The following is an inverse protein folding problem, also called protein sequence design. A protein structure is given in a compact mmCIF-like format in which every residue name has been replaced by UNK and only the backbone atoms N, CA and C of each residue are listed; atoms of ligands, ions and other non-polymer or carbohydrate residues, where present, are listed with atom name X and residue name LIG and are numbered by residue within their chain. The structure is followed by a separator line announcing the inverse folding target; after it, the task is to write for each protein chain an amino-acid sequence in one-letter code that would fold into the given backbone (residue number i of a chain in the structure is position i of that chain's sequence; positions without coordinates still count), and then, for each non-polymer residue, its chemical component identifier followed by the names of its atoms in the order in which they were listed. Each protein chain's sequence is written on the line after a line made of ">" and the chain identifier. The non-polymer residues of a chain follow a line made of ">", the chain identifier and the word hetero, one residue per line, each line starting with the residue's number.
data_IF_710538657154
#
_entry.id   IF_710538657154
#
_cell.length_a   1.000
_cell.length_b   1.000
_cell.length_c   1.000
_cell.angle_alpha   90.00
_cell.angle_beta   90.00
_cell.angle_gamma   90.00
#
_symmetry.space_group_name_H-M   'P 1'
#
loop_
_entity.id
_entity.type
_entity.pdbx_description
1 polymer ?
#
# COMPACT_ATOMS: atom_id res chain seq x y z
N UNK A 1 -5.27 -2.00 19.87
CA UNK A 1 -5.46 -0.78 18.98
C UNK A 1 -5.03 -0.97 17.33
N UNK A 2 -3.79 0.15 17.83
CA UNK A 2 -3.06 0.46 16.69
C UNK A 2 -1.78 -0.84 16.35
N UNK A 3 -1.76 -1.98 16.87
CA UNK A 3 -1.19 -2.88 16.54
C UNK A 3 -1.79 -3.80 15.51
N UNK A 4 -3.07 -3.91 15.93
CA UNK A 4 -4.00 -4.82 15.01
C UNK A 4 -4.25 -3.98 13.81
N UNK A 5 -4.33 -2.90 13.51
CA UNK A 5 -4.64 -1.96 12.17
C UNK A 5 -2.98 -1.86 11.83
N UNK A 6 -1.92 -1.92 11.90
CA UNK A 6 -0.56 -2.26 11.52
C UNK A 6 -0.64 -3.57 10.75
N UNK A 7 -1.17 -4.80 11.62
CA UNK A 7 -1.15 -6.00 11.38
C UNK A 7 -1.88 -5.89 10.17
N UNK A 8 -3.50 -5.81 9.95
CA UNK A 8 -3.86 -5.83 9.19
C UNK A 8 -3.37 -4.82 7.79
N UNK A 9 -2.93 -4.12 7.94
CA UNK A 9 -2.34 -3.14 6.42
C UNK A 9 -1.39 -3.83 6.27
N UNK A 10 -0.26 -4.42 6.58
CA UNK A 10 1.14 -5.06 6.21
C UNK A 10 0.23 -6.91 5.62
N UNK A 11 -0.41 -7.42 6.37
CA UNK A 11 -1.31 -8.37 5.59
C UNK A 11 -1.47 -8.09 4.69
N UNK A 12 -2.62 -7.44 4.44
CA UNK A 12 -3.47 -7.24 2.86
C UNK A 12 -2.47 -6.48 1.88
N UNK A 13 -1.51 -5.84 2.45
CA UNK A 13 -0.44 -5.27 1.46
C UNK A 13 0.38 -6.63 1.19
N UNK A 14 0.64 -7.48 1.84
CA UNK A 14 1.39 -8.71 1.51
C UNK A 14 1.05 -9.52 0.31
N UNK A 15 -0.03 -9.68 0.66
CA UNK A 15 -1.54 -10.17 -0.24
C UNK A 15 -1.20 -9.54 -2.12
N UNK A 16 -1.57 -8.42 -1.35
CA UNK A 16 -1.71 -7.45 -2.96
C UNK A 16 -0.31 -7.51 -3.80
N UNK A 17 1.05 -7.20 -3.05
CA UNK A 17 1.89 -7.24 -3.66
C UNK A 17 2.38 -8.55 -4.39
N UNK A 18 2.01 -9.86 -3.66
CA UNK A 18 2.39 -11.42 -4.08
C UNK A 18 1.07 -11.60 -5.49
N UNK A 19 -0.36 -10.80 -5.36
CA UNK A 19 -0.60 -11.40 -6.63
C UNK A 19 -0.52 -10.57 -7.86
N UNK A 20 -0.15 -9.13 -7.11
CA UNK A 20 0.49 -8.18 -8.70
C UNK A 20 1.28 -8.89 -9.29
N UNK A 21 2.56 -9.56 -8.52
CA UNK A 21 3.60 -10.32 -9.13
C UNK A 21 3.37 -10.82 -9.93
N UNK A 22 2.58 -12.07 -9.54
CA UNK A 22 2.35 -13.35 -10.29
C UNK A 22 1.47 -12.92 -11.22
N UNK A 23 0.48 -11.97 -11.61
CA UNK A 23 -0.20 -11.56 -12.73
C UNK A 23 0.45 -10.82 -13.45
N UNK A 24 2.03 -10.59 -13.13
CA UNK A 24 2.65 -9.67 -14.01
C UNK A 24 3.63 -11.25 -14.94
N UNK A 25 4.04 -11.79 -14.13
CA UNK A 25 5.08 -13.11 -14.07
C UNK A 25 3.91 -13.64 -15.58
N UNK A 26 2.65 -13.74 -14.55
CA UNK A 26 1.80 -14.89 -15.74
C UNK A 26 1.33 -14.10 -17.38
N UNK A 27 1.10 -13.31 -16.98
CA UNK A 27 0.93 -12.19 -18.22
C UNK A 27 2.47 -11.89 -18.91
N UNK A 28 3.64 -11.78 -18.60
CA UNK A 28 4.91 -12.24 -19.28
C UNK A 28 5.03 -13.48 -19.75
N UNK A 29 4.77 -14.45 -19.56
CA UNK A 29 4.64 -15.74 -19.91
C UNK A 29 3.73 -16.19 -21.30
N UNK A 30 2.87 -15.64 -20.81
CA UNK A 30 1.14 -15.99 -21.79
C UNK A 30 2.26 -15.19 -22.94
N UNK A 31 2.89 -14.10 -23.34
CA UNK A 31 3.25 -12.78 -23.97
C UNK A 31 4.46 -13.68 -24.83
N UNK A 32 5.08 -14.62 -24.23
CA UNK A 32 6.46 -15.03 -24.55
C UNK A 32 6.31 -16.22 -25.71
N UNK A 33 4.97 -17.28 -24.88
CA UNK A 33 4.72 -18.77 -24.94
C UNK A 33 3.52 -18.84 -25.24
N UNK A 34 2.35 -18.10 -25.35
CA UNK A 34 0.91 -18.31 -25.50
C UNK A 34 0.38 -18.35 -27.39
N UNK A 35 1.61 -17.77 -28.52
CA UNK A 35 1.35 -18.33 -29.73
C UNK A 35 0.93 -16.81 -30.67
N UNK A 36 -0.01 -17.42 -31.20
CA UNK A 36 0.02 -16.32 -32.40
C UNK A 36 -1.72 -15.68 -32.45
N UNK A 37 -1.90 -16.61 -31.67
CA UNK A 37 -3.95 -16.23 -31.63
C UNK A 37 -3.96 -15.51 -29.79
N UNK A 38 -2.77 -15.75 -29.24
CA UNK A 38 -3.22 -15.24 -27.76
C UNK A 38 -1.72 -13.91 -27.54
N UNK A 39 -1.53 -13.54 -28.41
CA UNK A 39 -0.47 -12.34 -28.53
C UNK A 39 -0.92 -10.96 -28.23
N UNK A 40 -2.38 -10.93 -29.04
CA UNK A 40 -2.79 -9.41 -28.90
C UNK A 40 -3.57 -9.43 -27.55
N UNK A 41 -3.96 -10.68 -27.28
CA UNK A 41 -4.77 -10.41 -25.93
C UNK A 41 -3.92 -10.12 -24.74
N UNK A 42 -2.25 -11.18 -24.71
CA UNK A 42 -1.79 -10.57 -24.07
C UNK A 42 -1.27 -9.51 -23.63
N UNK A 43 -0.97 -8.68 -25.07
CA UNK A 43 -0.15 -7.42 -25.04
C UNK A 43 -1.33 -6.73 -23.71
N UNK A 44 -2.64 -6.62 -24.74
CA UNK A 44 -3.53 -5.92 -23.66
C UNK A 44 -3.58 -6.43 -22.19
N UNK A 45 -3.64 -7.64 -21.53
CA UNK A 45 -3.37 -7.54 -20.29
C UNK A 45 -2.12 -7.48 -19.90
N UNK A 46 -0.99 -7.61 -20.55
CA UNK A 46 0.47 -7.34 -20.12
C UNK A 46 0.29 -5.66 -20.10
N UNK A 47 -0.16 -4.42 -20.73
CA UNK A 47 -0.17 -3.51 -20.55
C UNK A 47 -1.18 -3.04 -19.51
N UNK A 48 -2.02 -3.51 -19.13
CA UNK A 48 -3.46 -3.57 -18.21
C UNK A 48 -2.68 -3.74 -16.84
N UNK A 49 -1.99 -4.53 -16.39
CA UNK A 49 -1.02 -5.14 -15.65
C UNK A 49 -0.30 -4.07 -15.21
N UNK A 50 0.45 -3.98 -16.13
CA UNK A 50 1.64 -2.66 -15.84
C UNK A 50 0.56 -1.55 -15.25
N UNK A 51 -0.17 -0.65 -16.07
CA UNK A 51 -0.93 0.43 -15.77
C UNK A 51 -1.66 0.18 -14.26
N UNK A 52 -2.39 -0.97 -14.16
CA UNK A 52 -3.25 -0.87 -13.25
C UNK A 52 -2.33 -1.56 -11.68
N UNK A 53 -1.21 -2.15 -11.85
CA UNK A 53 -0.26 -2.15 -11.20
C UNK A 53 0.32 -0.92 -10.05
N UNK A 54 0.58 -0.39 -11.49
CA UNK A 54 1.58 0.50 -10.94
C UNK A 54 0.58 1.81 -10.45
N UNK A 55 -0.66 1.78 -11.21
CA UNK A 55 -1.45 2.75 -10.32
C UNK A 55 -1.67 2.69 -8.89
N UNK A 56 -2.61 1.29 -8.78
CA UNK A 56 -3.40 0.55 -7.52
C UNK A 56 -2.14 0.70 -6.38
N UNK A 57 -0.85 -0.30 -6.56
CA UNK A 57 0.38 -0.07 -5.66
C UNK A 57 0.79 0.91 -5.15
N UNK A 58 1.24 1.85 -6.23
CA UNK A 58 1.87 3.12 -5.74
C UNK A 58 0.94 3.82 -5.41
N UNK A 59 0.27 4.21 -5.65
CA UNK A 59 -0.63 5.57 -5.46
C UNK A 59 -1.39 4.80 -3.50
N UNK A 60 -1.67 3.61 -3.63
CA UNK A 60 -2.28 3.17 -2.59
C UNK A 60 -1.04 3.12 -1.54
N UNK A 61 -0.32 2.75 -1.96
CA UNK A 61 1.10 3.20 -1.19
C UNK A 61 1.46 4.27 -0.67
N UNK A 62 1.80 5.52 -1.70
CA UNK A 62 1.98 6.76 -1.11
C UNK A 62 0.75 7.36 -0.28
N UNK A 63 -0.55 6.95 -0.52
CA UNK A 63 -1.32 7.84 -0.27
C UNK A 63 -1.47 6.51 1.47
N UNK A 64 -0.84 5.91 2.14
CA UNK A 64 -0.57 5.50 2.99
C UNK A 64 -0.31 5.70 3.62
N UNK A 65 1.49 6.43 3.15
CA UNK A 65 2.51 6.83 3.51
C UNK A 65 2.00 7.85 3.95
N UNK A 66 1.24 9.16 3.18
CA UNK A 66 1.32 10.06 3.37
C UNK A 66 0.16 10.29 4.77
N UNK A 67 -1.03 9.58 4.26
CA UNK A 67 -1.56 9.11 5.99
C UNK A 67 -0.84 9.22 7.43
N UNK A 68 0.05 7.83 7.31
CA UNK A 68 0.35 7.71 8.27
C UNK A 68 0.86 9.07 8.72
N UNK A 69 2.09 9.86 7.64
CA UNK A 69 2.57 10.80 8.39
C UNK A 69 1.65 12.23 8.76
N UNK A 70 0.65 11.99 8.40
CA UNK A 70 -0.54 12.97 8.63
C UNK A 70 -1.04 12.80 10.09
N UNK A 71 -1.17 11.49 10.18
CA UNK A 71 -1.46 10.65 11.46
C UNK A 71 -0.69 11.19 12.55
N UNK A 72 0.65 10.46 12.31
CA UNK A 72 1.34 10.87 13.41
C UNK A 72 2.17 11.79 14.14
N UNK A 73 2.02 13.12 12.90
CA UNK A 73 1.86 14.62 13.28
C UNK A 73 1.08 14.87 14.11
N UNK A 74 -0.22 14.60 14.02
CA UNK A 74 -1.37 14.89 14.98
C UNK A 74 -0.98 13.84 16.22
N UNK A 75 -0.69 12.72 16.57
CA UNK A 75 -0.20 12.24 17.56
C UNK A 75 0.54 12.60 18.42
N UNK A 76 1.65 13.06 17.75
CA UNK A 76 3.09 13.84 18.48
C UNK A 76 2.21 15.38 19.21
N UNK A 77 1.63 16.41 18.10
CA UNK A 77 1.36 17.74 19.10
C UNK A 77 0.23 17.39 19.83
N UNK A 78 -1.18 15.95 19.55
CA UNK A 78 -2.01 15.65 20.87
C UNK A 78 -0.83 15.22 22.54
N UNK A 79 0.00 14.49 22.01
CA UNK A 79 0.69 14.09 23.00
C UNK A 79 1.83 14.96 24.17
N UNK A 80 2.07 15.87 23.19
CA UNK A 80 2.95 17.39 23.56
C UNK A 80 1.68 18.02 24.90
N UNK A 81 0.84 18.16 24.17
CA UNK A 81 -0.58 18.84 25.12
C UNK A 81 -0.63 18.47 26.24
N UNK A 82 -1.38 16.50 26.34
CA UNK A 82 -1.20 15.26 27.47
C UNK A 82 -0.26 15.63 28.51
N UNK A 83 0.70 15.74 28.02
CA UNK A 83 2.08 16.00 29.10
C UNK A 83 2.64 17.50 29.69
N UNK A 84 2.02 18.50 29.19
CA UNK A 84 1.85 19.62 29.35
C UNK A 84 1.13 20.39 30.51
N UNK A 85 -0.04 19.57 30.25
CA UNK A 85 -1.07 19.68 31.21
C UNK A 85 -1.07 18.56 32.33
N UNK A 86 -0.36 17.52 32.19
CA UNK A 86 0.01 16.56 33.25
C UNK A 86 1.12 17.33 34.32
N UNK A 87 1.86 18.32 33.43
CA UNK A 87 2.74 19.12 34.49
C UNK A 87 2.33 19.88 35.35
N UNK A 88 1.78 20.35 34.43
CA UNK A 88 0.68 21.84 35.34
C UNK A 88 -0.06 21.60 36.28
N UNK A 89 -0.91 19.88 36.29
CA UNK A 89 -1.50 19.32 37.62
C UNK A 89 -0.37 18.87 38.82
N UNK A 90 0.69 18.94 38.69
CA UNK A 90 1.43 17.89 39.82
C UNK A 90 2.70 19.33 40.50
N UNK A 91 2.28 20.40 39.73
CA UNK A 91 2.58 21.83 40.23
C UNK A 91 1.71 22.54 41.23
N UNK A 92 0.64 21.86 41.47
CA UNK A 92 -1.15 22.57 42.49
C UNK A 92 -1.09 21.26 42.95
#
# INVERSE_FOLDING_TARGET
>A
FPDQMNDAVNQTLSRTILTALTVFFSTAILLFFGGKTLEDFAFVLFVGVITGTYSTTYVAAALVVDWTLYVEGRLVARKKRVTKAGEARKIT
#
